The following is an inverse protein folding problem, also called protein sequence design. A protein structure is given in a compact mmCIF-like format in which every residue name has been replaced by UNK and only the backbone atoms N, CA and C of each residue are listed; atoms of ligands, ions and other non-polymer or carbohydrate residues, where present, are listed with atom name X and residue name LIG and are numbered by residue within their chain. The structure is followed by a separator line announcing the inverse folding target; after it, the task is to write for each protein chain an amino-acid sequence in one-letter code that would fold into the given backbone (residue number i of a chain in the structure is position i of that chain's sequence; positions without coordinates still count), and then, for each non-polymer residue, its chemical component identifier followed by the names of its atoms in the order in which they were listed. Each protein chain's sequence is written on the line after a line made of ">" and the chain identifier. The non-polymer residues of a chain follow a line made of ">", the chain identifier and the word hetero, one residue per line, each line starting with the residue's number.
data_IF_099492125494
#
_entry.id   IF_099492125494
#
_cell.length_a   1.000
_cell.length_b   1.000
_cell.length_c   1.000
_cell.angle_alpha   90.00
_cell.angle_beta   90.00
_cell.angle_gamma   90.00
#
_symmetry.space_group_name_H-M   'P 1'
#
loop_
_entity.id
_entity.type
_entity.pdbx_description
1 polymer ?
#
# COMPACT_ATOMS: atom_id res chain seq x y z
N UNK A 1 4.05 5.89 -5.98
CA UNK A 1 3.51 4.94 -5.21
C UNK A 1 4.17 4.58 -3.54
N UNK A 2 4.53 5.07 -2.86
CA UNK A 2 5.76 4.63 -1.41
C UNK A 2 4.13 5.35 -0.61
N UNK A 3 3.54 6.19 -0.91
CA UNK A 3 2.06 6.73 0.01
C UNK A 3 1.26 5.22 1.20
N UNK A 4 1.08 4.54 0.00
CA UNK A 4 0.09 3.27 0.34
C UNK A 4 0.97 2.49 1.61
N UNK A 5 1.83 2.20 1.13
CA UNK A 5 3.05 1.50 1.81
C UNK A 5 3.44 2.09 3.16
N UNK A 6 3.80 3.68 3.37
CA UNK A 6 4.04 4.17 4.21
C UNK A 6 2.93 4.26 5.34
N UNK A 7 1.81 4.75 4.80
CA UNK A 7 0.59 4.58 5.38
C UNK A 7 0.25 3.37 6.26
N UNK A 8 0.47 2.33 5.56
CA UNK A 8 0.30 0.82 5.96
C UNK A 8 1.20 0.51 7.18
N UNK A 9 2.84 1.24 7.53
CA UNK A 9 3.74 0.65 7.98
C UNK A 9 3.88 1.47 9.44
N UNK A 10 3.14 2.75 9.11
CA UNK A 10 2.40 3.28 10.00
C UNK A 10 1.78 3.05 10.92
N UNK A 11 0.65 2.60 10.37
CA UNK A 11 -0.31 2.05 11.18
C UNK A 11 -0.07 0.54 11.78
N UNK A 12 0.65 -0.18 11.26
CA UNK A 12 1.42 -1.63 11.94
C UNK A 12 2.38 -0.73 13.25
N UNK A 13 2.99 -0.04 12.59
CA UNK A 13 3.58 0.33 14.56
C UNK A 13 3.19 0.77 15.33
N UNK A 14 1.60 2.02 14.84
CA UNK A 14 1.30 2.35 16.08
C UNK A 14 0.05 1.32 16.39
N UNK A 15 -0.28 -0.03 15.52
CA UNK A 15 -1.12 -1.36 16.34
C UNK A 15 -0.22 -1.62 16.97
N UNK A 16 1.28 -1.99 16.50
CA UNK A 16 2.22 -2.78 17.78
C UNK A 16 2.33 -2.02 18.48
N UNK A 17 2.08 -0.78 19.06
CA UNK A 17 2.31 0.27 20.06
C UNK A 17 1.04 0.11 21.33
N UNK A 18 -0.24 0.00 20.62
CA UNK A 18 -1.23 -0.52 21.43
C UNK A 18 -1.32 -1.80 22.14
N UNK A 19 -0.95 -3.20 21.08
CA UNK A 19 -0.54 -3.95 21.94
C UNK A 19 0.45 -4.01 22.92
N UNK A 20 1.69 -3.53 22.98
CA UNK A 20 2.82 -3.22 23.75
C UNK A 20 1.88 -2.50 24.88
N UNK A 21 1.40 -1.51 24.94
CA UNK A 21 0.80 -0.56 25.71
C UNK A 21 -0.14 -2.00 26.53
N UNK A 22 -0.69 -2.24 25.79
CA UNK A 22 -1.73 -3.38 26.50
C UNK A 22 -1.19 -4.29 27.15
N UNK A 23 0.14 -4.92 27.14
CA UNK A 23 0.51 -6.26 27.53
C UNK A 23 1.59 -5.52 28.47
N UNK A 24 1.91 -4.14 28.53
CA UNK A 24 2.05 -3.54 29.90
C UNK A 24 1.24 -3.18 31.00
N UNK A 25 -0.08 -2.84 30.38
CA UNK A 25 -1.28 -2.79 31.23
C UNK A 25 -1.35 -4.04 32.43
N UNK A 26 -1.31 -5.11 31.26
CA UNK A 26 -1.75 -7.08 31.96
C UNK A 26 -0.49 -7.58 33.06
N UNK A 27 0.76 -6.23 32.39
CA UNK A 27 1.42 -7.12 34.02
C UNK A 27 2.03 -6.21 35.10
N UNK A 28 1.62 -4.43 34.94
CA UNK A 28 1.57 -3.44 35.75
C UNK A 28 -0.11 -3.68 36.40
N UNK A 29 -0.90 -3.70 36.10
CA UNK A 29 -2.64 -3.58 36.89
C UNK A 29 -3.04 -5.04 37.23
N UNK A 30 -2.78 -6.03 36.66
CA UNK A 30 -3.65 -7.58 36.95
C UNK A 30 -4.77 -7.33 35.56
N UNK A 31 -5.10 -6.40 35.03
CA UNK A 31 -6.47 -5.86 34.20
C UNK A 31 -6.35 -6.94 33.24
N UNK A 32 -7.61 -7.71 33.01
CA UNK A 32 -7.43 -8.86 32.28
C UNK A 32 -7.57 -8.01 30.98
N UNK A 33 -7.03 -8.67 29.75
CA UNK A 33 -6.92 -8.26 28.46
C UNK A 33 -8.36 -8.17 28.08
N UNK A 34 -9.14 -9.31 27.98
CA UNK A 34 -10.63 -9.30 27.32
C UNK A 34 -10.98 -8.02 27.45
N UNK A 35 -10.99 -6.76 28.78
CA UNK A 35 -11.75 -5.98 29.37
C UNK A 35 -10.61 -4.55 29.05
N UNK A 36 -9.69 -4.69 28.33
CA UNK A 36 -9.11 -3.37 27.23
C UNK A 36 -9.48 -3.12 26.05
N UNK A 37 -9.68 -2.28 26.05
CA UNK A 37 -10.58 -1.53 24.11
C UNK A 37 -8.98 -1.57 23.52
N UNK A 38 -8.19 -1.18 24.26
CA UNK A 38 -7.33 -1.05 23.45
C UNK A 38 -5.84 -2.24 22.56
N UNK A 39 -6.47 -3.52 22.84
CA UNK A 39 -6.27 -5.07 22.29
C UNK A 39 -7.06 -4.97 20.76
N UNK A 40 -8.19 -4.65 21.15
CA UNK A 40 -9.30 -4.90 19.86
C UNK A 40 -8.90 -3.21 18.65
N UNK A 41 -8.32 -2.73 19.35
CA UNK A 41 -7.84 -1.53 18.29
C UNK A 41 -6.60 -1.69 17.62
N UNK A 42 -5.53 -2.36 18.96
CA UNK A 42 -4.55 -2.95 17.97
C UNK A 42 -4.58 -4.04 17.07
N UNK A 43 -5.38 -4.62 17.52
CA UNK A 43 -5.52 -6.10 15.95
C UNK A 43 -5.92 -5.04 15.22
N UNK A 44 -6.90 -4.30 14.89
CA UNK A 44 -7.47 -3.91 13.69
C UNK A 44 -6.60 -2.65 13.07
N UNK A 45 -5.66 -1.80 13.86
CA UNK A 45 -5.06 -1.19 13.26
C UNK A 45 -3.79 -2.14 12.27
N UNK A 46 -3.65 -3.20 12.96
CA UNK A 46 -2.15 -4.34 12.48
C UNK A 46 -2.61 -4.64 11.27
N UNK A 47 -3.68 -5.22 11.32
CA UNK A 47 -4.92 -6.03 10.30
C UNK A 47 -4.92 -4.78 8.95
N UNK A 48 -5.14 -3.62 9.21
CA UNK A 48 -5.66 -2.85 8.41
C UNK A 48 -4.10 -2.06 7.76
N UNK A 49 -3.21 -2.10 8.62
CA UNK A 49 -1.60 -1.53 8.22
C UNK A 49 -0.97 -2.54 7.23
N UNK A 50 -1.09 -3.97 7.65
CA UNK A 50 -0.99 -5.06 6.81
C UNK A 50 -1.66 -5.05 5.15
N UNK A 51 -3.23 -4.70 5.10
CA UNK A 51 -4.19 -4.62 4.28
C UNK A 51 -3.31 -3.41 3.26
N UNK A 52 -2.80 -2.05 3.83
CA UNK A 52 -2.39 -0.96 3.53
C UNK A 52 -1.02 -1.30 2.16
N UNK A 53 -0.24 -2.27 2.97
CA UNK A 53 0.95 -2.51 2.64
C UNK A 53 1.04 -3.72 1.18
N UNK A 54 -0.36 -4.41 1.45
CA UNK A 54 -0.05 -5.05 0.21
C UNK A 54 -0.98 -4.90 -0.88
N UNK A 55 -1.86 -3.91 -0.38
CA UNK A 55 -2.60 -2.97 -1.65
C UNK A 55 -1.73 -1.69 -2.33
N UNK A 56 -0.80 -1.50 -1.43
CA UNK A 56 0.12 -0.71 -1.84
C UNK A 56 1.44 -1.22 -3.35
N UNK A 57 1.54 -2.87 -2.82
CA UNK A 57 2.70 -3.10 -3.41
C UNK A 57 1.66 -3.83 -4.71
N UNK A 58 0.45 -4.22 -4.67
CA UNK A 58 -0.29 -4.54 -5.43
C UNK A 58 -0.57 -3.86 -7.13
N UNK A 59 -1.02 -2.16 -5.80
CA UNK A 59 -1.04 -1.27 -7.04
C UNK A 59 0.03 -0.82 -7.71
N UNK A 60 1.41 -0.88 -7.16
CA UNK A 60 3.08 -1.09 -7.61
C UNK A 60 3.14 -2.19 -9.27
N UNK A 61 2.81 -3.63 -8.63
CA UNK A 61 2.58 -4.58 -9.72
C UNK A 61 1.92 -4.22 -11.15
N UNK A 62 0.05 -3.77 -10.51
CA UNK A 62 -0.68 -3.76 -11.50
C UNK A 62 -0.32 -2.26 -12.60
N UNK A 63 0.42 -1.21 -12.27
CA UNK A 63 0.97 0.04 -13.03
C UNK A 63 1.86 -0.76 -13.79
N UNK A 64 2.86 -0.94 -13.44
CA UNK A 64 3.60 -1.73 -13.89
C UNK A 64 3.44 -2.40 -15.19
N UNK A 65 2.72 -3.77 -14.68
CA UNK A 65 2.19 -4.43 -15.72
C UNK A 65 1.16 -4.03 -17.03
N UNK A 66 0.49 -2.87 -16.54
CA UNK A 66 -0.65 -2.40 -17.21
C UNK A 66 0.12 -1.45 -17.99
N UNK A 67 1.52 -0.64 -18.11
CA UNK A 67 2.36 -0.24 -19.17
C UNK A 67 2.97 -1.34 -19.70
N UNK A 68 3.23 -2.31 -19.49
CA UNK A 68 4.31 -3.33 -19.94
C UNK A 68 3.47 -3.60 -20.77
N UNK A 69 2.24 -4.57 -20.71
CA UNK A 69 1.22 -5.25 -21.24
C UNK A 69 0.50 -3.81 -22.18
N UNK A 70 0.70 -2.84 -22.66
CA UNK A 70 -0.22 -1.69 -23.21
C UNK A 70 0.23 -1.67 -24.39
N UNK A 71 1.71 -2.16 -24.45
CA UNK A 71 2.05 -2.62 -25.91
C UNK A 71 2.67 -0.70 -27.07
N UNK A 72 1.48 0.14 -26.50
CA UNK A 72 1.52 1.51 -26.77
C UNK A 72 2.62 2.67 -26.92
N UNK A 73 2.88 3.04 -28.06
CA UNK A 73 4.08 3.64 -28.59
C UNK A 73 3.60 4.91 -27.47
N UNK A 74 4.68 6.00 -26.48
CA UNK A 74 4.03 6.51 -25.50
C UNK A 74 3.71 7.97 -26.47
N UNK A 75 3.79 8.31 -27.36
CA UNK A 75 2.78 9.16 -28.00
C UNK A 75 2.48 8.76 -29.37
N UNK A 76 0.94 9.56 -29.76
CA UNK A 76 0.37 9.51 -30.73
C UNK A 76 1.06 10.17 -31.95
N UNK A 77 1.62 10.14 -32.93
CA UNK A 77 1.69 11.02 -33.95
C UNK A 77 0.56 11.42 -34.51
N UNK A 78 -0.43 12.75 -34.62
CA UNK A 78 -1.23 13.22 -35.43
C UNK A 78 -0.83 13.61 -36.73
N UNK A 79 0.68 14.08 -37.20
CA UNK A 79 0.98 14.81 -38.86
C UNK A 79 1.97 14.32 -38.33
N UNK A 80 2.46 14.19 -39.75
CA UNK A 80 4.03 14.34 -39.99
C UNK A 80 4.12 15.14 -41.53
N UNK A 81 5.03 16.35 -41.44
CA UNK A 81 5.40 17.33 -42.13
C UNK A 81 6.75 17.02 -42.74
N UNK A 82 7.45 16.54 -44.11
CA UNK A 82 8.47 16.53 -44.49
C UNK A 82 9.29 15.38 -44.27
N UNK A 83 8.27 14.17 -43.82
CA UNK A 83 8.88 12.91 -43.93
C UNK A 83 8.24 12.10 -45.03
N UNK A 84 8.97 10.87 -45.94
CA UNK A 84 9.15 10.42 -47.02
C UNK A 84 7.96 9.40 -46.70
N UNK A 85 6.68 9.04 -47.17
CA UNK A 85 6.17 8.09 -47.06
C UNK A 85 6.26 6.97 -46.76
N UNK A 86 6.14 5.81 -45.66
CA UNK A 86 6.24 4.65 -45.79
C UNK A 86 6.36 3.70 -46.37
N UNK A 87 5.47 4.13 -47.69
CA UNK A 87 4.37 3.14 -48.70
C UNK A 87 5.66 2.99 -49.70
N UNK A 88 6.75 3.62 -50.13
CA UNK A 88 7.69 3.86 -51.09
C UNK A 88 8.74 2.95 -50.68
N UNK A 89 9.22 1.90 -49.84
CA UNK A 89 9.61 1.21 -49.65
C UNK A 89 9.22 -0.63 -49.87
#
# INVERSE_FOLDING_TARGET
>A
IHIFGTVGLLLCFAGTLSAGITLYDKFASDVYVHRNPLILLAIFLFLVGIQFVMVGLLAELIIRTYHESQGKKTYTIAKTVNLPSKSDL
#
